data_IF_787715328265
#
_entry.id   IF_787715328265
#
_cell.length_a   1.000
_cell.length_b   1.000
_cell.length_c   1.000
_cell.angle_alpha   90.00
_cell.angle_beta   90.00
_cell.angle_gamma   90.00
#
_symmetry.space_group_name_H-M   'P 1'
#
loop_
_entity.id
_entity.type
_entity.pdbx_description
1 polymer ?
#
# COMPACT_ATOMS: atom_id res chain seq x y z
N UNK A 1 -29.37 -32.85 -15.41
CA UNK A 1 -28.66 -31.41 -15.34
C UNK A 1 -28.85 -30.91 -14.14
N UNK A 2 -27.81 -30.93 -13.30
CA UNK A 2 -27.96 -30.09 -11.83
C UNK A 2 -27.76 -28.24 -12.17
N UNK A 3 -28.32 -27.72 -11.33
CA UNK A 3 -28.28 -26.32 -11.46
C UNK A 3 -26.95 -25.33 -11.68
N UNK A 4 -25.60 -25.98 -11.28
CA UNK A 4 -24.29 -25.69 -11.73
C UNK A 4 -24.07 -25.50 -13.20
N UNK A 5 -24.89 -27.12 -13.79
CA UNK A 5 -24.03 -27.63 -15.06
C UNK A 5 -24.90 -26.67 -16.05
N UNK A 6 -26.39 -26.27 -15.56
CA UNK A 6 -27.24 -25.41 -16.51
C UNK A 6 -26.36 -24.08 -16.65
N UNK A 7 -25.81 -23.71 -15.56
CA UNK A 7 -25.31 -22.08 -15.56
C UNK A 7 -23.64 -22.21 -15.95
N UNK A 8 -23.15 -23.13 -15.85
CA UNK A 8 -22.26 -23.54 -16.65
C UNK A 8 -22.29 -23.17 -18.48
N UNK A 9 -22.85 -24.36 -18.85
CA UNK A 9 -23.93 -24.22 -20.53
C UNK A 9 -23.67 -22.52 -20.88
N UNK A 10 -24.12 -22.22 -20.30
CA UNK A 10 -25.12 -20.76 -20.54
C UNK A 10 -23.85 -19.80 -20.34
N UNK A 11 -22.72 -19.93 -19.62
CA UNK A 11 -21.66 -19.33 -19.53
C UNK A 11 -20.69 -19.56 -20.40
N UNK A 12 -20.70 -20.63 -20.61
CA UNK A 12 -19.42 -21.55 -21.51
C UNK A 12 -19.75 -20.76 -22.62
N UNK A 13 -21.28 -20.35 -23.09
CA UNK A 13 -22.16 -19.98 -24.58
C UNK A 13 -22.04 -18.46 -24.72
N UNK A 14 -21.97 -17.59 -23.56
CA UNK A 14 -22.44 -16.59 -23.90
C UNK A 14 -21.76 -15.25 -22.97
N UNK A 15 -20.94 -14.60 -22.93
CA UNK A 15 -20.14 -13.53 -22.04
C UNK A 15 -21.37 -12.44 -21.40
N UNK A 16 -22.13 -12.43 -22.23
CA UNK A 16 -24.00 -11.95 -21.80
C UNK A 16 -24.40 -11.99 -20.02
N UNK A 17 -23.89 -13.45 -20.05
CA UNK A 17 -24.33 -14.09 -19.09
C UNK A 17 -23.71 -14.04 -17.52
N UNK A 18 -22.69 -13.50 -17.80
CA UNK A 18 -21.47 -13.24 -16.85
C UNK A 18 -21.86 -11.87 -16.09
N UNK A 19 -22.08 -10.75 -17.23
CA UNK A 19 -22.89 -9.58 -16.78
C UNK A 19 -24.02 -9.88 -15.80
N UNK A 20 -24.84 -10.93 -15.87
CA UNK A 20 -26.31 -11.03 -14.99
C UNK A 20 -26.22 -11.49 -14.46
N UNK A 21 -24.86 -12.57 -14.16
CA UNK A 21 -24.50 -13.03 -13.04
C UNK A 21 -23.93 -12.57 -11.73
N UNK A 22 -23.25 -11.63 -12.26
CA UNK A 22 -21.96 -10.85 -11.46
C UNK A 22 -22.19 -10.30 -10.25
N UNK A 23 -23.96 -9.36 -10.07
CA UNK A 23 -24.61 -8.63 -8.85
C UNK A 23 -24.90 -10.05 -7.82
N UNK A 24 -24.73 -11.39 -8.17
CA UNK A 24 -25.49 -12.29 -7.08
C UNK A 24 -24.34 -13.54 -7.49
N UNK A 25 -22.90 -13.26 -7.80
CA UNK A 25 -22.26 -14.47 -8.18
C UNK A 25 -21.57 -15.17 -6.71
N UNK A 26 -21.96 -14.57 -5.60
CA UNK A 26 -21.47 -15.11 -4.40
C UNK A 26 -22.60 -16.17 -3.93
N UNK A 27 -24.13 -15.68 -4.67
CA UNK A 27 -25.01 -16.13 -4.32
C UNK A 27 -25.13 -18.11 -5.16
N UNK A 28 -25.03 -17.57 -6.41
CA UNK A 28 -25.30 -18.22 -7.69
C UNK A 28 -23.96 -19.49 -7.15
N UNK A 29 -23.11 -19.14 -7.08
CA UNK A 29 -21.77 -20.18 -6.50
C UNK A 29 -22.29 -20.97 -5.34
N UNK A 30 -22.75 -20.82 -5.00
CA UNK A 30 -22.94 -21.92 -3.45
C UNK A 30 -22.98 -23.25 -4.31
N UNK A 31 -22.60 -23.54 -3.56
CA UNK A 31 -22.09 -25.65 -3.75
C UNK A 31 -21.72 -25.79 -4.76
N UNK A 32 -21.32 -25.63 -5.74
CA UNK A 32 -20.34 -25.46 -6.73
C UNK A 32 -19.12 -26.33 -5.99
N UNK A 33 -19.06 -27.48 -6.88
CA UNK A 33 -17.84 -27.99 -6.70
C UNK A 33 -16.51 -27.83 -7.18
N UNK A 34 -15.59 -28.27 -7.05
CA UNK A 34 -13.86 -28.12 -7.64
C UNK A 34 -13.96 -28.04 -8.84
N UNK A 35 -14.38 -28.97 -9.70
CA UNK A 35 -14.32 -29.70 -10.71
C UNK A 35 -15.62 -28.18 -11.73
N UNK A 36 -16.68 -27.86 -10.64
CA UNK A 36 -17.79 -27.13 -11.69
C UNK A 36 -16.84 -25.40 -11.47
N UNK A 37 -15.96 -25.37 -10.81
CA UNK A 37 -15.13 -24.03 -10.39
C UNK A 37 -14.50 -23.95 -11.45
N UNK A 38 -13.15 -25.03 -11.67
CA UNK A 38 -12.31 -25.22 -13.21
C UNK A 38 -13.32 -24.67 -14.66
N UNK A 39 -13.86 -25.58 -14.60
CA UNK A 39 -14.55 -25.05 -15.65
C UNK A 39 -15.13 -23.71 -15.74
N UNK A 40 -15.40 -23.16 -14.75
CA UNK A 40 -15.87 -21.94 -15.13
C UNK A 40 -14.51 -20.89 -15.05
N UNK A 41 -13.64 -21.45 -15.08
CA UNK A 41 -12.48 -20.58 -14.78
C UNK A 41 -11.73 -20.75 -16.28
N UNK A 42 -12.09 -21.98 -16.73
CA UNK A 42 -11.80 -22.22 -18.15
C UNK A 42 -12.93 -20.99 -19.12
N UNK A 43 -14.13 -21.34 -18.84
CA UNK A 43 -15.14 -20.13 -19.76
C UNK A 43 -15.00 -18.64 -19.51
N UNK A 44 -14.29 -18.20 -17.80
CA UNK A 44 -13.90 -17.10 -17.33
C UNK A 44 -12.46 -16.42 -18.29
N UNK A 45 -11.65 -17.40 -18.78
CA UNK A 45 -10.60 -17.02 -19.60
C UNK A 45 -10.45 -17.06 -20.51
N UNK A 46 -11.44 -17.90 -21.42
CA UNK A 46 -11.92 -17.31 -23.03
C UNK A 46 -12.70 -16.31 -22.92
N UNK A 47 -13.46 -15.62 -22.26
CA UNK A 47 -14.64 -14.33 -22.30
C UNK A 47 -13.45 -13.04 -22.10
N UNK A 48 -12.73 -13.20 -21.38
CA UNK A 48 -11.47 -12.15 -20.26
C UNK A 48 -10.61 -12.00 -21.80
N UNK A 49 -10.37 -13.27 -22.10
CA UNK A 49 -9.13 -13.16 -23.35
C UNK A 49 -9.80 -12.01 -24.93
N UNK A 50 -11.27 -12.69 -25.16
CA UNK A 50 -11.89 -11.85 -26.07
C UNK A 50 -12.56 -10.49 -25.31
N UNK A 51 -12.76 -10.26 -24.40
CA UNK A 51 -12.99 -9.09 -23.95
C UNK A 51 -12.03 -7.84 -23.85
N UNK A 52 -10.84 -8.49 -23.51
CA UNK A 52 -9.16 -7.11 -23.39
C UNK A 52 -9.10 -7.31 -25.27
N UNK A 53 -8.90 -8.18 -25.96
CA UNK A 53 -9.03 -7.99 -27.27
C UNK A 53 -9.90 -6.63 -27.83
N UNK A 54 -11.07 -6.62 -27.31
CA UNK A 54 -12.24 -5.92 -27.82
C UNK A 54 -12.36 -4.74 -26.85
N UNK A 55 -11.67 -4.77 -26.04
CA UNK A 55 -11.70 -3.18 -24.95
C UNK A 55 -9.96 -2.39 -25.38
N UNK A 56 -9.10 -2.96 -26.24
CA UNK A 56 -8.14 -2.38 -26.97
C UNK A 56 -8.16 -0.88 -27.26
N UNK A 57 -9.12 -0.45 -27.80
CA UNK A 57 -9.28 0.77 -28.03
C UNK A 57 -9.61 1.84 -26.59
N UNK A 58 -9.85 1.40 -25.93
CA UNK A 58 -9.81 1.93 -24.24
C UNK A 58 -8.41 2.29 -23.62
N UNK A 59 -7.55 1.84 -24.28
CA UNK A 59 -6.19 1.77 -23.44
C UNK A 59 -5.56 2.61 -23.97
N UNK A 60 -5.61 2.92 -25.58
CA UNK A 60 -4.87 3.82 -26.54
C UNK A 60 -5.97 5.34 -26.80
N UNK A 61 -6.77 5.50 -25.52
CA UNK A 61 -7.69 6.71 -25.77
C UNK A 61 -6.63 7.47 -25.57
N UNK A 62 -5.56 8.29 -26.29
CA UNK A 62 -4.98 9.71 -25.97
C UNK A 62 -6.14 10.67 -26.03
N UNK A 63 -5.52 11.38 -25.04
CA UNK A 63 -6.62 12.49 -24.57
C UNK A 63 -6.71 13.96 -25.66
N UNK A 64 -8.20 13.70 -26.09
CA UNK A 64 -8.18 14.47 -27.29
C UNK A 64 -7.90 14.02 -28.77
N UNK A 65 -8.87 13.59 -29.46
CA UNK A 65 -9.46 13.56 -30.99
C UNK A 65 -9.10 12.30 -31.89
N UNK A 66 -9.57 10.91 -31.79
CA UNK A 66 -9.41 10.66 -33.01
C UNK A 66 -11.27 9.50 -32.98
N UNK A 67 -11.45 9.11 -34.07
CA UNK A 67 -12.40 8.28 -34.51
C UNK A 67 -13.39 7.74 -33.40
N UNK A 68 -14.60 7.93 -33.78
CA UNK A 68 -15.78 6.64 -33.05
C UNK A 68 -15.48 5.29 -33.91
N UNK A 69 -14.62 4.63 -33.02
CA UNK A 69 -14.49 3.30 -32.20
C UNK A 69 -16.25 3.10 -31.87
N UNK A 70 -16.86 2.38 -32.52
CA UNK A 70 -18.29 1.84 -32.23
C UNK A 70 -18.61 1.50 -30.50
N UNK A 71 -18.73 3.10 -29.82
CA UNK A 71 -18.44 3.04 -28.20
C UNK A 71 -19.03 1.76 -27.36
N UNK A 72 -20.19 1.44 -28.20
CA UNK A 72 -21.16 0.14 -26.99
C UNK A 72 -20.12 -1.28 -26.89
N UNK A 73 -19.51 -1.42 -28.19
CA UNK A 73 -18.91 -2.38 -28.13
C UNK A 73 -17.74 -2.48 -27.24
N UNK A 74 -17.32 -1.27 -26.81
CA UNK A 74 -15.97 -1.44 -25.83
C UNK A 74 -16.74 -1.21 -24.24
N UNK A 75 -17.78 -0.58 -24.93
CA UNK A 75 -18.38 -0.73 -23.14
C UNK A 75 -19.05 -1.72 -22.84
N UNK A 76 -19.44 -2.66 -23.98
CA UNK A 76 -19.84 -4.14 -23.48
C UNK A 76 -18.45 -4.81 -23.32
N UNK A 77 -17.53 -5.07 -23.48
CA UNK A 77 -16.22 -5.55 -22.97
C UNK A 77 -15.70 -5.53 -21.89
N UNK A 78 -15.89 -3.51 -21.27
CA UNK A 78 -15.59 -3.64 -20.23
C UNK A 78 -16.34 -4.35 -19.05
N UNK A 79 -17.86 -4.01 -19.43
CA UNK A 79 -18.69 -4.60 -18.50
C UNK A 79 -18.33 -5.94 -18.43
N UNK A 80 -18.19 -6.84 -19.43
CA UNK A 80 -17.75 -8.33 -19.18
C UNK A 80 -16.50 -8.57 -18.59
N UNK A 81 -15.62 -7.72 -18.45
CA UNK A 81 -14.26 -7.44 -17.81
C UNK A 81 -14.59 -7.68 -16.37
N UNK A 82 -15.33 -6.41 -16.14
CA UNK A 82 -15.61 -5.93 -14.83
C UNK A 82 -16.75 -7.16 -14.04
N UNK A 83 -17.53 -8.00 -15.00
CA UNK A 83 -18.18 -9.14 -14.54
C UNK A 83 -17.55 -10.04 -14.12
N UNK A 84 -16.16 -10.32 -14.95
CA UNK A 84 -15.59 -11.05 -14.58
C UNK A 84 -14.66 -11.40 -13.32
N UNK A 85 -14.02 -9.98 -12.90
CA UNK A 85 -13.49 -9.12 -11.68
C UNK A 85 -14.52 -9.82 -10.86
N UNK A 86 -15.73 -9.54 -10.96
CA UNK A 86 -16.43 -9.72 -9.58
C UNK A 86 -16.90 -10.85 -9.70
N UNK A 87 -16.90 -12.23 -10.57
CA UNK A 87 -16.96 -13.40 -10.13
C UNK A 87 -15.60 -14.30 -9.74
N UNK A 88 -14.50 -13.71 -9.85
CA UNK A 88 -13.37 -14.24 -9.84
C UNK A 88 -13.25 -13.66 -7.89
N UNK A 89 -13.37 -12.92 -8.04
CA UNK A 89 -13.64 -12.27 -6.69
C UNK A 89 -14.51 -13.33 -5.94
N UNK A 90 -16.25 -13.31 -5.80
CA UNK A 90 -16.54 -14.07 -5.40
C UNK A 90 -15.97 -15.80 -5.25
N UNK A 91 -15.37 -16.39 -6.17
CA UNK A 91 -14.81 -17.52 -6.07
C UNK A 91 -13.26 -17.30 -4.82
N UNK A 92 -12.70 -16.36 -5.16
CA UNK A 92 -11.42 -16.09 -4.12
C UNK A 92 -11.89 -15.54 -2.45
N UNK A 93 -13.08 -15.42 -2.67
CA UNK A 93 -13.00 -14.98 -1.05
C UNK A 93 -13.83 -16.58 -0.06
N UNK A 94 -14.06 -17.20 -1.18
CA UNK A 94 -15.15 -18.48 -0.65
C UNK A 94 -13.94 -19.73 -0.15
N UNK A 95 -13.78 -19.53 0.88
CA UNK A 95 -12.41 -20.62 1.40
C UNK A 95 -12.41 -21.71 0.86
N UNK A 96 -13.57 -22.47 0.61
CA UNK A 96 -13.97 -23.88 0.18
C UNK A 96 -13.52 -24.08 -1.43
N UNK A 97 -13.22 -23.02 -2.02
CA UNK A 97 -13.27 -23.08 -3.44
C UNK A 97 -11.38 -23.28 -3.08
N UNK A 98 -10.48 -24.03 -4.00
CA UNK A 98 -9.39 -24.34 -5.09
C UNK A 98 -9.19 -23.17 -5.67
N UNK A 99 -8.94 -22.78 -6.39
CA UNK A 99 -7.68 -21.60 -6.53
C UNK A 99 -7.49 -22.31 -8.45
N UNK A 100 -7.72 -22.15 -9.31
CA UNK A 100 -7.86 -23.22 -10.83
C UNK A 100 -6.41 -22.04 -11.21
N UNK A 101 -5.49 -22.69 -12.03
CA UNK A 101 -4.64 -21.92 -12.38
C UNK A 101 -5.06 -21.02 -14.02
N UNK A 102 -5.87 -21.25 -14.32
CA UNK A 102 -6.61 -20.64 -14.91
C UNK A 102 -7.42 -19.18 -14.82
N UNK A 103 -7.98 -19.58 -13.42
CA UNK A 103 -8.56 -17.89 -12.70
C UNK A 103 -7.47 -17.16 -12.57
N UNK A 104 -6.38 -17.41 -11.92
CA UNK A 104 -5.09 -16.84 -11.20
C UNK A 104 -4.70 -16.24 -12.78
N UNK A 105 -4.24 -16.67 -13.78
CA UNK A 105 -3.99 -16.44 -15.19
C UNK A 105 -5.09 -14.98 -15.55
N UNK A 106 -6.37 -14.98 -14.87
CA UNK A 106 -7.65 -14.21 -15.11
C UNK A 106 -7.32 -13.09 -14.64
N UNK A 107 -6.72 -13.32 -13.13
CA UNK A 107 -7.19 -12.00 -11.84
C UNK A 107 -5.60 -11.58 -12.50
N UNK A 108 -4.41 -12.30 -12.96
CA UNK A 108 -3.31 -11.51 -13.51
C UNK A 108 -3.36 -10.64 -14.79
N UNK A 109 -4.01 -11.33 -15.77
CA UNK A 109 -4.53 -10.41 -16.92
C UNK A 109 -5.19 -9.05 -16.64
N UNK A 110 -6.03 -9.33 -16.15
CA UNK A 110 -7.12 -8.10 -15.40
C UNK A 110 -5.91 -7.63 -14.63
N UNK A 111 -5.32 -7.50 -13.96
CA UNK A 111 -4.15 -7.03 -13.24
C UNK A 111 -3.71 -5.81 -14.06
N UNK A 112 -2.56 -6.22 -14.74
CA UNK A 112 -1.81 -6.09 -15.95
C UNK A 112 -2.62 -4.75 -16.30
N UNK A 113 -3.31 -4.74 -16.80
CA UNK A 113 -4.40 -3.51 -17.66
C UNK A 113 -4.63 -2.43 -16.55
N UNK A 114 -4.77 -2.34 -14.82
CA UNK A 114 -5.26 -1.48 -13.90
C UNK A 114 -4.70 0.12 -14.92
N UNK A 115 -4.06 -0.05 -14.95
CA UNK A 115 -3.20 1.36 -15.46
C UNK A 115 -3.57 1.65 -17.04
N UNK A 116 -3.81 1.13 -17.66
CA UNK A 116 -3.71 1.52 -19.05
C UNK A 116 -5.23 1.70 -18.97
N UNK A 117 -5.94 1.59 -18.42
CA UNK A 117 -7.10 1.98 -18.64
C UNK A 117 -7.52 3.04 -18.88
N UNK A 118 -7.21 4.25 -19.84
CA UNK A 118 -7.30 5.63 -19.71
C UNK A 118 -8.71 6.69 -19.77
N UNK A 119 -9.89 5.32 -20.43
CA UNK A 119 -11.19 5.89 -20.31
C UNK A 119 -12.19 5.81 -18.68
N UNK A 120 -12.78 6.97 -19.01
CA UNK A 120 -13.30 7.51 -18.20
C UNK A 120 -14.38 6.42 -17.61
N UNK A 121 -14.68 5.77 -18.45
CA UNK A 121 -16.19 5.01 -18.63
C UNK A 121 -15.13 3.16 -17.94
N UNK A 122 -13.97 3.35 -17.86
CA UNK A 122 -12.98 1.90 -17.20
C UNK A 122 -12.84 2.78 -15.98
N UNK A 123 -13.41 3.68 -15.12
CA UNK A 123 -13.09 4.02 -14.00
C UNK A 123 -13.87 2.20 -12.61
N UNK A 124 -14.92 1.81 -13.30
CA UNK A 124 -15.73 1.35 -12.79
C UNK A 124 -15.01 -0.12 -12.62
N UNK A 125 -14.24 -0.72 -14.23
CA UNK A 125 -13.54 -1.75 -14.38
C UNK A 125 -12.18 -1.95 -13.33
N UNK A 126 -11.69 -0.57 -13.40
CA UNK A 126 -10.21 -0.23 -12.44
C UNK A 126 -10.78 -0.85 -10.68
N UNK A 127 -12.18 -0.23 -10.69
CA UNK A 127 -12.51 -0.29 -8.96
C UNK A 127 -13.16 -1.99 -8.45
N UNK A 128 -13.17 -2.28 -9.68
CA UNK A 128 -13.79 -4.39 -9.80
C UNK A 128 -12.66 -5.01 -9.47
N UNK A 129 -11.31 -4.69 -10.79
CA UNK A 129 -9.59 -5.53 -10.69
C UNK A 129 -9.46 -4.93 -9.10
N UNK A 130 -9.22 -3.75 -8.66
CA UNK A 130 -8.58 -3.63 -7.28
C UNK A 130 -9.11 -4.07 -6.58
N UNK A 131 -10.80 -4.38 -5.80
CA UNK A 131 -11.14 -5.31 -5.15
C UNK A 131 -11.01 -6.49 -5.00
N UNK A 132 -11.14 -7.16 -6.62
CA UNK A 132 -10.60 -8.47 -6.59
C UNK A 132 -9.46 -9.11 -5.82
N UNK A 133 -8.38 -7.68 -6.02
CA UNK A 133 -7.01 -8.12 -5.95
C UNK A 133 -6.66 -8.18 -4.81
N UNK A 134 -7.72 -7.21 -3.99
CA UNK A 134 -8.21 -6.58 -2.28
C UNK A 134 -8.18 -7.93 -1.83
N UNK A 135 -9.21 -8.53 -1.97
CA UNK A 135 -10.15 -9.79 -1.32
C UNK A 135 -8.95 -10.85 -1.64
N UNK A 136 -8.24 -10.95 -3.07
CA UNK A 136 -7.08 -12.21 -3.28
C UNK A 136 -6.09 -12.07 -2.30
N UNK A 137 -5.65 -11.23 -1.73
CA UNK A 137 -4.38 -10.84 -1.20
C UNK A 137 -4.86 -10.97 0.42
N UNK A 138 -6.34 -10.73 1.04
CA UNK A 138 -6.54 -10.49 1.76
C UNK A 138 -7.56 -12.18 2.40
N UNK A 139 -7.91 -13.04 1.51
CA UNK A 139 -8.01 -14.38 1.55
C UNK A 139 -6.72 -15.26 1.27
N UNK A 140 -5.34 -14.66 1.71
CA UNK A 140 -4.22 -15.24 1.46
C UNK A 140 -4.18 -16.64 0.15
N UNK A 141 -4.75 -15.98 -0.73
CA UNK A 141 -5.00 -16.81 -1.98
C UNK A 141 -3.23 -17.13 -2.68
N UNK A 142 -3.28 -18.55 -3.68
CA UNK A 142 -2.11 -18.30 -4.20
C UNK A 142 -1.71 -17.48 -5.07
N UNK A 143 -0.69 -17.16 -5.90
CA UNK A 143 -0.09 -16.14 -6.91
C UNK A 143 -0.51 -14.74 -6.27
N UNK A 144 -0.97 -14.51 -5.30
CA UNK A 144 -1.21 -13.17 -4.53
C UNK A 144 -0.08 -12.36 -4.28
N UNK A 145 1.36 -12.49 -4.66
CA UNK A 145 2.06 -11.75 -4.61
C UNK A 145 2.54 -10.96 -5.69
N UNK A 146 2.00 -11.81 -7.06
CA UNK A 146 2.02 -11.28 -8.23
C UNK A 146 1.31 -9.91 -8.77
N UNK A 147 0.01 -9.54 -7.69
CA UNK A 147 -1.27 -9.00 -7.83
C UNK A 147 -0.82 -7.73 -7.19
N UNK A 148 0.23 -7.72 -6.18
CA UNK A 148 0.10 -6.40 -5.47
C UNK A 148 0.97 -4.90 -6.09
N UNK A 149 2.18 -5.12 -7.13
CA UNK A 149 3.01 -4.00 -7.46
C UNK A 149 1.84 -2.58 -8.18
N UNK A 150 0.39 -3.25 -9.06
CA UNK A 150 -0.66 -1.95 -10.03
C UNK A 150 -1.54 -1.95 -8.39
N UNK A 151 -2.02 -2.99 -8.23
CA UNK A 151 -2.90 -2.91 -6.31
C UNK A 151 -2.62 -1.89 -5.81
N UNK A 152 -1.58 -1.92 -4.95
CA UNK A 152 -0.73 -1.29 -4.43
C UNK A 152 -0.76 0.20 -4.71
N UNK A 153 -0.35 0.59 -5.60
CA UNK A 153 -0.05 1.57 -6.63
C UNK A 153 -1.78 2.27 -6.87
N UNK A 154 -2.02 1.82 -7.23
CA UNK A 154 -4.09 2.29 -7.09
C UNK A 154 -3.89 3.10 -5.73
N UNK A 155 -4.05 2.16 -4.87
CA UNK A 155 -4.40 2.23 -3.54
C UNK A 155 -3.54 4.04 -2.96
N UNK A 156 -2.69 3.97 -3.13
CA UNK A 156 -1.88 4.66 -2.96
C UNK A 156 -2.05 6.39 -3.96
N UNK A 157 -2.14 6.10 -5.14
CA UNK A 157 -2.82 7.04 -5.71
C UNK A 157 -4.11 7.47 -5.54
N UNK A 158 -5.41 6.57 -4.80
CA UNK A 158 -6.57 7.41 -4.80
C UNK A 158 -6.19 8.08 -3.22
N UNK A 159 -5.65 7.40 -2.15
CA UNK A 159 -5.35 8.10 -1.02
C UNK A 159 -4.48 9.20 -1.20
N UNK A 160 -3.90 9.54 -2.12
CA UNK A 160 -3.06 10.85 -2.47
C UNK A 160 -3.91 11.81 -3.31
N UNK A 161 -5.18 11.14 -4.04
CA UNK A 161 -5.83 11.97 -4.73
C UNK A 161 -6.55 13.12 -3.77
N UNK A 162 -6.56 14.75 -4.17
CA UNK A 162 -7.63 15.85 -3.63
C UNK A 162 -8.68 14.99 -3.16
N UNK A 163 -9.83 14.50 -3.67
CA UNK A 163 -11.05 13.82 -3.32
C UNK A 163 -10.87 12.84 -2.52
N UNK A 164 -9.69 12.50 -1.89
CA UNK A 164 -9.65 11.12 -1.19
C UNK A 164 -10.01 11.62 0.32
N UNK A 165 -10.53 10.68 0.90
CA UNK A 165 -11.14 10.08 2.18
C UNK A 165 -10.62 9.06 3.12
N UNK A 166 -10.98 9.25 3.81
CA UNK A 166 -10.71 8.06 5.54
C UNK A 166 -10.60 7.20 4.97
N UNK A 167 -11.27 6.68 4.01
CA UNK A 167 -11.84 5.33 3.74
C UNK A 167 -10.85 4.81 2.96
N UNK A 168 -10.42 5.48 2.18
CA UNK A 168 -9.30 5.37 0.96
C UNK A 168 -7.75 5.07 1.72
N UNK A 169 -7.33 5.63 2.85
CA UNK A 169 -6.56 5.55 3.69
C UNK A 169 -6.53 4.25 4.77
N UNK A 170 -7.49 4.18 4.74
CA UNK A 170 -8.32 2.27 5.58
C UNK A 170 -7.95 1.01 4.97
N UNK A 171 -8.27 1.35 3.43
CA UNK A 171 -7.94 0.58 2.53
C UNK A 171 -7.08 0.13 2.34
N UNK A 172 -5.53 1.04 1.93
CA UNK A 172 -4.24 0.96 2.55
C UNK A 172 -3.55 0.26 2.97
N UNK A 173 -4.42 0.91 4.63
CA UNK A 173 -3.97 0.13 5.79
C UNK A 173 -4.25 -1.11 5.71
N UNK A 174 -5.05 -1.71 5.15
CA UNK A 174 -5.58 -3.33 5.22
C UNK A 174 -4.66 -4.10 4.46
N UNK A 175 -3.97 -3.54 3.13
CA UNK A 175 -3.47 -3.82 2.55
C UNK A 175 -1.39 -3.70 3.07
N UNK A 176 -1.34 -2.97 4.28
CA UNK A 176 -0.35 -3.12 4.51
C UNK A 176 1.15 -4.28 3.97
N UNK A 177 0.38 -5.68 4.33
CA UNK A 177 1.46 -6.63 4.52
C UNK A 177 1.75 -6.59 2.95
N UNK A 178 0.91 -6.22 2.03
CA UNK A 178 1.82 -6.58 0.70
C UNK A 178 2.88 -5.56 0.19
N UNK A 179 3.16 -4.33 0.77
CA UNK A 179 4.69 -3.88 0.90
C UNK A 179 5.33 -4.29 0.94
N UNK A 180 5.56 -5.64 2.24
CA UNK A 180 6.49 -6.82 2.21
C UNK A 180 7.18 -7.37 1.17
N UNK A 181 5.84 -7.77 0.48
CA UNK A 181 6.61 -8.17 -1.14
C UNK A 181 7.49 -7.14 -1.96
N UNK A 182 7.65 -6.12 -2.12
CA UNK A 182 8.38 -5.50 -3.07
C UNK A 182 9.67 -5.34 -3.02
N UNK A 183 10.74 -5.50 -3.85
CA UNK A 183 12.09 -5.23 -3.55
C UNK A 183 12.38 -4.05 -3.99
N UNK A 184 12.68 -3.43 -2.79
CA UNK A 184 13.34 -2.21 -2.71
C UNK A 184 14.20 -1.70 -3.19
N UNK A 185 15.67 -2.38 -2.95
CA UNK A 185 16.68 -2.02 -3.66
C UNK A 185 16.34 -2.44 -5.44
N UNK A 186 15.75 -3.17 -5.80
CA UNK A 186 15.41 -2.96 -7.67
C UNK A 186 14.51 -1.79 -8.04
N UNK A 187 15.30 -1.26 -9.07
CA UNK A 187 14.78 0.18 -9.49
C UNK A 187 13.47 0.22 -9.83
N UNK A 188 12.73 -1.07 -10.05
CA UNK A 188 11.12 -0.62 -11.15
C UNK A 188 10.41 -0.29 -9.42
N UNK A 189 10.25 -0.44 -8.52
CA UNK A 189 9.95 -0.18 -7.20
C UNK A 189 10.08 1.64 -6.96
N UNK A 190 10.66 2.13 -7.73
CA UNK A 190 11.20 3.70 -7.68
C UNK A 190 10.02 4.69 -7.85
N UNK A 191 8.81 4.30 -8.57
CA UNK A 191 7.65 5.20 -8.98
C UNK A 191 6.46 4.64 -7.96
N UNK A 192 7.00 3.53 -7.38
CA UNK A 192 5.78 3.21 -5.86
C UNK A 192 6.33 3.41 -4.99
N UNK A 193 7.85 3.95 -4.46
CA UNK A 193 8.51 4.91 -3.48
C UNK A 193 8.37 5.82 -3.29
N UNK A 194 7.90 7.00 -4.63
CA UNK A 194 7.92 8.23 -4.70
C UNK A 194 6.54 8.02 -4.40
N UNK A 195 5.44 7.22 -4.88
CA UNK A 195 4.15 7.35 -4.16
C UNK A 195 4.05 7.50 -2.42
N UNK A 196 5.04 6.60 -2.24
CA UNK A 196 5.07 6.63 -0.41
C UNK A 196 5.89 7.55 0.08
N UNK A 197 6.76 8.37 -0.40
CA UNK A 197 7.18 9.14 0.55
C UNK A 197 6.24 10.46 -0.11
N UNK A 198 5.06 10.67 -1.10
CA UNK A 198 4.38 11.68 -1.04
C UNK A 198 3.22 11.35 0.34
N UNK A 199 2.73 9.82 0.53
CA UNK A 199 1.72 10.05 1.72
C UNK A 199 3.07 10.16 3.06
N UNK A 200 3.99 9.99 3.21
CA UNK A 200 4.94 11.41 4.31
C UNK A 200 4.00 11.84 4.36
N UNK A 201 3.72 13.01 3.70
CA UNK A 201 3.35 14.77 3.58
C UNK A 201 1.92 14.74 3.55
N UNK A 202 1.30 14.46 3.16
CA UNK A 202 -0.07 14.35 2.29
C UNK A 202 -0.83 14.69 3.85
N UNK A 203 -1.45 15.59 4.46
CA UNK A 203 -2.25 15.89 5.73
C UNK A 203 -3.41 14.84 6.35
N UNK A 204 -3.91 14.35 4.88
CA UNK A 204 -4.92 13.37 5.31
C UNK A 204 -4.55 12.32 5.78
N UNK A 205 -3.25 11.47 5.49
CA UNK A 205 -2.61 9.92 5.85
C UNK A 205 -2.81 10.82 7.26
N UNK A 206 -1.40 11.43 7.82
CA UNK A 206 -1.23 11.77 8.55
C UNK A 206 -2.18 12.45 10.04
N UNK A 207 -3.25 12.64 9.88
CA UNK A 207 -4.62 12.94 10.91
C UNK A 207 -5.03 11.47 10.90
N UNK A 208 -5.04 10.42 9.81
CA UNK A 208 -6.12 9.28 10.05
C UNK A 208 -4.97 9.18 11.01
N UNK A 209 -5.51 7.57 11.76
CA UNK A 209 -5.03 7.05 12.47
C UNK A 209 -4.24 6.11 12.15
N UNK A 210 -5.12 5.01 11.41
CA UNK A 210 -4.69 3.97 10.45
C UNK A 210 -3.17 4.57 9.26
N UNK A 211 -3.68 5.73 9.01
CA UNK A 211 -2.43 6.18 8.16
C UNK A 211 -1.46 6.52 8.66
N UNK A 212 -1.35 6.87 10.14
CA UNK A 212 0.08 7.09 11.20
C UNK A 212 0.44 5.75 11.43
N UNK A 213 -0.52 4.48 11.45
CA UNK A 213 -0.01 3.28 11.69
C UNK A 213 0.74 2.95 10.61
N UNK A 214 0.38 3.42 9.27
CA UNK A 214 1.26 2.89 8.14
C UNK A 214 2.43 3.53 7.93
N UNK A 215 2.37 5.05 8.00
CA UNK A 215 3.79 5.80 7.74
C UNK A 215 4.76 5.43 8.79
N UNK A 216 4.34 4.50 10.41
CA UNK A 216 5.21 4.28 11.29
C UNK A 216 5.92 2.59 10.47
N UNK A 217 4.64 1.74 9.96
CA UNK A 217 5.15 0.51 9.48
C UNK A 217 6.37 0.83 8.42
N UNK A 218 6.24 1.82 7.35
CA UNK A 218 7.16 2.44 6.51
C UNK A 218 8.60 2.08 6.76
N UNK A 219 9.22 2.97 7.99
CA UNK A 219 10.32 2.54 8.76
C UNK A 219 10.55 1.78 8.67
N UNK A 220 9.62 0.17 8.93
CA UNK A 220 10.22 -1.19 8.79
C UNK A 220 10.36 -1.85 7.51
N UNK A 221 10.03 -1.10 6.33
CA UNK A 221 10.34 -2.03 4.83
C UNK A 221 11.77 -2.29 4.19
N UNK A 222 12.56 -0.96 4.30
CA UNK A 222 14.14 -1.14 3.65
C UNK A 222 14.72 -0.15 4.53
N UNK A 223 16.00 -0.34 5.37
CA UNK A 223 16.83 0.33 6.23
C UNK A 223 16.91 1.46 5.11
N UNK A 224 17.67 1.35 3.92
CA UNK A 224 18.29 2.63 3.18
C UNK A 224 17.22 3.45 2.88
N UNK A 225 15.72 2.94 2.73
CA UNK A 225 14.78 4.21 2.66
C UNK A 225 14.37 4.93 3.38
N UNK A 226 14.88 4.53 4.66
CA UNK A 226 14.46 5.28 6.34
C UNK A 226 14.91 6.91 5.75
N UNK A 227 15.90 6.83 5.16
CA UNK A 227 16.88 8.37 5.02
C UNK A 227 16.04 9.04 4.08
N UNK A 228 15.30 8.79 3.20
CA UNK A 228 14.29 8.85 2.22
C UNK A 228 12.96 9.29 2.68
N UNK A 229 12.56 8.53 3.66
CA UNK A 229 11.20 8.83 4.54
C UNK A 229 11.67 10.12 5.17
N UNK A 230 12.60 9.75 6.08
CA UNK A 230 12.82 10.76 6.95
C UNK A 230 13.29 12.45 6.43
N UNK A 231 14.18 12.45 4.69
CA UNK A 231 14.01 13.87 4.32
C UNK A 231 12.67 14.25 3.48
N UNK A 232 11.87 13.64 3.15
CA UNK A 232 10.49 13.77 2.83
C UNK A 232 9.73 14.65 4.28
N UNK A 233 9.65 13.73 5.59
CA UNK A 233 9.35 14.86 6.53
C UNK A 233 10.45 15.88 7.15
N UNK A 234 11.13 15.86 6.90
CA UNK A 234 12.08 16.92 7.46
C UNK A 234 12.11 18.43 6.56
N UNK A 235 11.85 17.60 5.40
CA UNK A 235 11.67 18.84 4.50
C UNK A 235 10.10 20.01 4.92
N UNK A 236 9.50 19.32 5.29
CA UNK A 236 7.90 19.57 6.17
C UNK A 236 7.92 20.70 7.42
N UNK A 237 8.98 20.37 7.98
CA UNK A 237 9.11 20.63 9.50
C UNK A 237 8.94 22.45 9.29
N UNK A 238 9.33 23.00 8.41
CA UNK A 238 9.61 24.44 8.57
C UNK A 238 8.17 25.28 8.33
N UNK A 239 7.38 24.95 7.23
CA UNK A 239 6.67 25.06 6.94
C UNK A 239 5.37 24.55 7.54
N UNK A 240 4.81 23.26 7.65
CA UNK A 240 4.21 22.43 8.36
C UNK A 240 3.55 23.05 9.53
N UNK A 241 2.12 23.01 10.57
CA UNK A 241 1.39 23.58 11.52
C UNK A 241 1.72 22.45 12.66
N UNK A 242 2.30 23.37 13.74
CA UNK A 242 2.27 22.54 14.96
C UNK A 242 1.77 21.40 15.25
N UNK A 243 0.55 21.11 15.10
CA UNK A 243 -0.69 19.84 14.77
C UNK A 243 0.21 18.54 14.25
N UNK A 244 0.77 19.26 13.00
CA UNK A 244 1.60 17.87 11.98
C UNK A 244 2.93 17.75 12.71
N UNK A 245 3.48 18.42 13.10
CA UNK A 245 4.83 18.05 14.05
C UNK A 245 4.35 17.11 15.22
N UNK A 246 3.33 17.60 15.63
CA UNK A 246 3.38 16.66 16.87
C UNK A 246 2.86 14.95 16.23
N UNK A 247 2.14 15.29 15.32
CA UNK A 247 2.11 13.84 14.33
C UNK A 247 3.27 13.36 14.35
N UNK A 248 4.43 14.35 13.50
CA UNK A 248 5.63 13.50 13.28
C UNK A 248 6.42 13.08 14.30
N UNK A 249 6.37 13.84 15.20
CA UNK A 249 7.03 13.08 16.59
C UNK A 249 6.47 11.80 17.36
N UNK A 250 5.16 11.37 17.12
CA UNK A 250 4.14 10.41 17.49
C UNK A 250 4.87 9.37 16.27
N UNK A 251 5.36 9.42 15.04
CA UNK A 251 5.60 8.64 13.91
C UNK A 251 6.89 8.45 14.28
N UNK A 252 7.67 9.27 14.37
CA UNK A 252 9.33 8.67 14.91
C UNK A 252 9.39 7.89 16.38
N UNK A 253 8.88 7.96 16.85
CA UNK A 253 8.65 7.32 18.57
C UNK A 253 8.36 6.29 18.22
N UNK A 254 7.02 5.68 17.69
CA UNK A 254 6.47 4.50 17.32
C UNK A 254 7.03 3.81 16.26
N UNK A 255 8.01 4.08 15.64
CA UNK A 255 8.78 3.62 13.92
C UNK A 255 10.37 2.97 14.89
N UNK A 256 10.84 4.09 15.88
CA UNK A 256 12.03 3.58 16.95
C UNK A 256 11.44 2.71 17.82
N UNK A 257 10.35 2.50 18.69
CA UNK A 257 9.95 1.44 19.73
C UNK A 257 9.95 0.14 18.63
N UNK A 258 9.09 0.35 17.63
CA UNK A 258 9.23 -0.70 17.05
C UNK A 258 10.58 -1.52 16.16
N UNK A 259 11.50 -0.82 16.23
CA UNK A 259 12.68 -1.26 15.73
C UNK A 259 13.48 -1.88 16.94
N UNK A 260 13.51 -0.82 18.19
CA UNK A 260 13.68 -1.52 19.03
C UNK A 260 13.97 -2.47 20.37
N UNK A 261 12.81 -3.64 19.43
CA UNK A 261 12.42 -4.71 19.89
C UNK A 261 11.66 -5.16 20.97
N UNK A 262 11.66 -4.02 21.46
CA UNK A 262 10.61 -3.79 22.75
C UNK A 262 9.12 -3.79 23.03
N UNK A 263 8.39 -3.87 21.35
CA UNK A 263 6.80 -4.84 21.14
C UNK A 263 7.20 -5.80 20.87
N UNK A 264 8.42 -7.06 21.15
CA UNK A 264 8.69 -8.23 20.53
C UNK A 264 8.06 -8.95 22.46
N UNK A 265 6.84 -8.68 22.62
CA UNK A 265 6.73 -9.74 23.86
C UNK A 265 5.30 -11.03 23.23
N UNK A 266 5.62 -11.00 22.30
CA UNK A 266 4.40 -12.60 22.07
C UNK A 266 5.20 -13.10 20.51
N UNK A 267 5.33 -14.55 20.56
CA UNK A 267 5.65 -15.58 19.58
C UNK A 267 7.07 -15.58 19.12
N UNK A 268 7.70 -16.68 19.45
CA UNK A 268 8.70 -17.75 18.92
C UNK A 268 9.40 -17.64 18.56
N UNK A 269 11.04 -17.39 19.58
CA UNK A 269 12.11 -18.89 19.20
C UNK A 269 13.45 -18.28 17.65
N UNK A 270 14.32 -18.08 18.76
CA UNK A 270 15.60 -18.19 17.85
C UNK A 270 16.94 -17.44 18.16
N UNK A 271 17.60 -18.05 18.51
CA UNK A 271 18.89 -17.27 19.22
C UNK A 271 19.43 -16.40 18.44
N UNK A 272 20.77 -15.44 19.45
CA UNK A 272 21.82 -15.24 19.14
C UNK A 272 21.75 -13.82 19.66
N UNK A 273 22.22 -13.30 21.11
CA UNK A 273 23.68 -13.53 21.06
C UNK A 273 24.89 -12.73 20.59
N UNK A 274 24.52 -11.27 20.50
CA UNK A 274 25.65 -10.29 20.16
C UNK A 274 25.06 -8.79 20.18
N UNK A 275 25.73 -7.92 19.85
CA UNK A 275 25.50 -6.58 20.51
C UNK A 275 25.95 -6.37 18.51
N UNK A 276 24.59 -6.38 17.98
CA UNK A 276 24.34 -5.75 16.41
C UNK A 276 23.26 -5.03 16.51
N UNK A 277 23.47 -3.62 16.60
CA UNK A 277 22.61 -2.40 16.50
C UNK A 277 21.72 -3.17 15.14
N UNK A 278 20.08 -3.14 15.02
CA UNK A 278 19.64 -3.71 14.28
C UNK A 278 19.55 -2.74 13.11
N UNK A 279 19.73 -2.74 12.02
CA UNK A 279 20.13 -1.93 10.70
C UNK A 279 18.82 -0.46 10.23
N UNK A 280 17.86 -1.01 11.09
CA UNK A 280 16.51 -0.44 11.08
C UNK A 280 16.33 0.99 12.43
N UNK A 281 17.59 0.36 13.33
CA UNK A 281 17.54 1.10 14.54
C UNK A 281 18.27 1.57 14.35
N UNK A 282 19.25 1.97 13.96
CA UNK A 282 20.66 1.96 13.58
C UNK A 282 20.39 3.74 12.35
N UNK A 283 19.57 3.50 11.70
CA UNK A 283 18.99 4.28 10.80
C UNK A 283 18.17 5.51 11.35
N UNK A 284 16.60 4.73 12.29
CA UNK A 284 15.88 5.37 13.09
C UNK A 284 16.63 6.62 14.23
N UNK A 285 17.99 6.27 14.62
CA UNK A 285 18.66 6.77 15.61
C UNK A 285 19.87 7.45 15.48
N UNK A 286 20.30 7.46 14.30
CA UNK A 286 21.59 8.24 13.94
C UNK A 286 21.13 9.17 12.60
N UNK A 287 20.01 8.38 11.81
CA UNK A 287 19.87 9.00 10.76
C UNK A 287 18.91 10.06 10.43
N UNK A 288 17.80 9.89 11.58
CA UNK A 288 16.57 10.48 12.07
C UNK A 288 16.80 11.27 13.31
N UNK A 289 16.36 10.53 14.57
CA UNK A 289 16.09 11.42 15.58
C UNK A 289 17.09 12.14 16.06
N UNK A 290 18.54 11.57 15.66
CA UNK A 290 20.19 12.64 16.25
C UNK A 290 19.81 13.63 15.06
N UNK A 291 19.88 13.03 13.68
CA UNK A 291 19.38 14.45 12.75
C UNK A 291 19.11 15.48 13.15
N UNK A 292 17.65 15.38 13.93
CA UNK A 292 16.92 16.26 14.05
C UNK A 292 17.45 16.71 15.74
N UNK A 293 17.88 16.43 16.42
CA UNK A 293 18.52 16.60 17.65
C UNK A 293 19.23 17.82 17.29
N UNK A 294 20.48 17.40 16.68
CA UNK A 294 21.61 18.17 16.04
C UNK A 294 21.27 19.20 15.29
N UNK A 295 20.08 19.17 14.18
CA UNK A 295 19.53 20.62 13.26
C UNK A 295 19.04 21.11 14.92
N UNK A 296 18.38 21.28 16.04
CA UNK A 296 17.48 21.88 17.36
C UNK A 296 18.56 22.39 18.13
N UNK A 297 19.22 21.75 17.73
CA UNK A 297 20.60 22.92 18.91
C UNK A 297 21.30 23.63 18.21
N UNK A 298 21.58 23.69 17.00
CA UNK A 298 22.38 24.46 16.00
C UNK A 298 21.57 25.26 15.23
N UNK A 299 20.39 25.19 15.27
CA UNK A 299 19.69 25.93 14.58
C UNK A 299 19.66 27.54 14.94
N UNK A 300 20.09 28.60 13.60
CA UNK A 300 20.26 29.98 13.50
C UNK A 300 18.87 30.48 13.55
N UNK A 301 17.84 30.23 13.51
CA UNK A 301 16.79 30.80 14.15
C UNK A 301 15.74 30.18 15.30
N UNK A 302 15.42 30.99 15.74
CA UNK A 302 14.50 30.66 17.20
C UNK A 302 13.20 29.75 16.50
N UNK A 303 12.68 30.06 15.35
CA UNK A 303 11.60 29.67 14.80
C UNK A 303 11.62 27.96 14.29
N UNK A 304 13.04 27.77 13.39
CA UNK A 304 13.35 26.33 13.65
C UNK A 304 13.60 25.61 14.75
N UNK A 305 14.43 26.03 15.59
CA UNK A 305 14.78 25.24 16.89
C UNK A 305 13.22 25.09 17.44
N UNK A 306 12.04 26.33 17.40
CA UNK A 306 10.93 25.49 18.14
C UNK A 306 10.67 24.26 17.36
N UNK A 307 10.25 24.66 15.86
CA UNK A 307 9.73 23.82 14.98
C UNK A 307 10.64 21.96 15.01
N UNK A 308 11.19 22.05 15.24
CA UNK A 308 12.39 20.87 15.33
C UNK A 308 11.79 20.37 17.47
N UNK A 309 12.10 21.30 18.11
CA UNK A 309 12.02 20.85 19.39
C UNK A 309 10.96 20.56 19.53
N UNK A 310 9.80 20.65 18.59
CA UNK A 310 8.00 20.45 18.71
C UNK A 310 8.00 19.10 17.87
N UNK A 311 8.58 18.55 17.15
CA UNK A 311 8.66 16.94 16.74
C UNK A 311 9.33 16.43 17.77
N UNK A 312 10.63 16.74 18.51
CA UNK A 312 11.22 15.91 19.21
C UNK A 312 10.53 16.22 20.78
N UNK A 313 9.83 16.52 21.16
CA UNK A 313 8.78 16.92 22.43
C UNK A 313 7.89 15.16 22.64
N UNK A 314 7.70 15.05 21.71
CA UNK A 314 6.90 13.77 22.07
C UNK A 314 8.05 12.92 22.58
N UNK A 315 9.21 12.00 21.82
CA UNK A 315 10.13 11.88 22.65
C UNK A 315 10.70 11.47 23.68
N UNK A 316 10.72 12.66 23.96
CA UNK A 316 10.96 13.91 25.23
C UNK A 316 10.38 13.31 26.54
N UNK A 317 8.64 13.25 26.13
CA UNK A 317 7.72 13.06 26.88
C UNK A 317 7.36 11.73 27.30
N UNK A 318 8.04 10.57 26.55
CA UNK A 318 8.40 9.18 26.68
C UNK A 318 9.30 8.79 27.86
N UNK A 319 10.32 9.61 28.52
CA UNK A 319 11.63 9.15 29.14
C UNK A 319 11.23 8.10 30.32
N UNK A 320 10.24 7.42 30.33
CA UNK A 320 9.88 6.61 31.51
C UNK A 320 9.57 5.32 30.66
N UNK A 321 9.38 5.00 29.61
CA UNK A 321 9.27 3.94 28.84
C UNK A 321 10.50 3.57 28.89
N UNK A 322 10.79 2.21 28.39
CA UNK A 322 12.34 1.46 28.93
C UNK A 322 12.72 1.86 27.58
N UNK A 323 13.90 2.67 28.13
CA UNK A 323 15.25 2.21 26.55
C UNK A 323 15.11 3.68 26.06
N UNK A 324 14.04 4.67 26.17
CA UNK A 324 14.29 6.26 26.40
C UNK A 324 15.14 6.79 26.75
N UNK A 325 15.45 6.91 27.88
CA UNK A 325 16.20 7.83 28.18
C UNK A 325 17.48 7.19 28.05
N UNK A 326 18.15 6.00 28.31
CA UNK A 326 19.58 5.58 27.35
C UNK A 326 19.70 6.14 25.85
N UNK A 327 18.36 6.21 24.79
CA UNK A 327 18.69 6.37 24.06
C UNK A 327 19.19 7.79 23.81
N UNK A 328 18.52 8.19 24.08
CA UNK A 328 18.24 10.11 24.97
C UNK A 328 19.80 10.61 24.59
N UNK A 329 20.23 9.93 26.08
CA UNK A 329 21.23 10.67 26.84
C UNK A 329 22.42 10.02 25.36
N UNK A 330 22.25 9.28 24.94
CA UNK A 330 23.59 8.14 23.64
C UNK A 330 23.61 9.19 22.35
N UNK A 331 22.08 9.56 22.15
CA UNK A 331 22.13 10.36 20.91
C UNK A 331 22.39 11.84 21.11
N UNK A 332 22.74 12.55 22.02
CA UNK A 332 22.68 14.04 22.52
C UNK A 332 24.11 14.15 22.93
N UNK A 333 24.69 13.14 23.65
CA UNK A 333 25.96 13.16 24.31
C UNK A 333 27.15 13.62 22.80
N UNK A 334 27.58 12.92 22.01
CA UNK A 334 28.33 13.45 20.78
C UNK A 334 27.72 14.95 20.24
N UNK A 335 26.46 15.78 19.95
CA UNK A 335 26.15 17.17 20.34
C UNK A 335 26.35 17.85 21.21
N UNK A 336 26.82 17.97 22.59
CA UNK A 336 25.97 18.62 23.12
C UNK A 336 27.86 19.02 23.61
N UNK A 337 28.45 17.47 23.60
CA UNK A 337 29.91 17.60 24.06
C UNK A 337 30.84 18.52 23.48
N UNK A 338 30.50 18.48 21.74
CA UNK A 338 30.90 19.33 21.17
C UNK A 338 30.79 20.98 20.86
N UNK A 339 29.54 20.79 21.34
CA UNK A 339 29.02 22.17 21.36
C UNK A 339 29.36 22.96 22.43
N UNK A 340 29.88 21.62 23.74
CA UNK A 340 30.60 22.77 24.93
C UNK A 340 31.92 22.66 25.13
N UNK A 341 32.77 21.90 23.68
CA UNK A 341 34.06 22.01 23.82
C UNK A 341 34.66 23.44 22.94
N UNK A 342 34.08 23.86 22.35
CA UNK A 342 34.26 24.77 21.56
C UNK A 342 34.38 26.15 22.27
N UNK A 343 35.64 26.64 22.42
CA UNK A 343 36.13 27.52 23.03
C UNK A 343 35.36 29.01 22.11
N UNK A 344 34.17 29.65 22.97
CA UNK A 344 34.03 30.86 22.51
C UNK A 344 35.17 31.73 22.42
N UNK A 345 35.39 32.59 21.94
CA UNK A 345 36.49 33.81 21.16
C UNK A 345 35.83 34.51 22.00
N UNK A 346 36.37 34.78 22.82
CA UNK A 346 36.34 36.33 23.83
C UNK A 346 36.19 37.80 23.15
#
# INVERSE_FOLDING_TARGET
MNRAEALLLELESSASKLVELAPTAGESLQGFSAHEVERLSEALAVHVHAALAAAAPAFDAAPEGSSAVSGESVEGALGILAAAAAIARAIAVEPSFGIPEKLQAVAEALHDIIFDLHDPRASTLQGAIVELCESWWLAERPGRDELVPQTISYLLVSALHEAATAADVKRLWALRSALGVLDYADPSVAALKRLLLHCMIKPLVLRCAEGRKLLVYLFGLHPPFIAELHRAIKAQIPVCRKSLRDLYGEIYFRAWRAASGASSSSTSGGARGGSSVCAYLERLEEGCLQDLMFHAVHAASANMATALRQVLAYTHAQKRQRGVDSMLLRLYEPILWRALKVANPH
#
